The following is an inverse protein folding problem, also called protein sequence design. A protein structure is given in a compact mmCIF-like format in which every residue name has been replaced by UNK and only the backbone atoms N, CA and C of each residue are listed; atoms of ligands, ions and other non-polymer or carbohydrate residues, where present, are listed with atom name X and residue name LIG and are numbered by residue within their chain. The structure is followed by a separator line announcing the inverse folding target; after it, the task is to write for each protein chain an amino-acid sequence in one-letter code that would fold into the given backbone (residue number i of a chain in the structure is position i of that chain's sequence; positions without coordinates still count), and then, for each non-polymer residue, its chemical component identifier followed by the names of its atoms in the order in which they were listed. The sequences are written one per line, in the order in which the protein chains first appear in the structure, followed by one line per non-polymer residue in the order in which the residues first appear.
data_IF_029378992171
#
_entry.id   IF_029378992171
#
_cell.length_a   1.000
_cell.length_b   1.000
_cell.length_c   1.000
_cell.angle_alpha   90.00
_cell.angle_beta   90.00
_cell.angle_gamma   90.00
#
_symmetry.space_group_name_H-M   'P 1'
#
loop_
_entity.id
_entity.type
_entity.pdbx_description
1 polymer ?
#
# COMPACT_ATOMS: atom_id res chain seq x y z
N UNK A 1 -1.82 1.90 -13.96
CA UNK A 1 -0.73 0.76 -14.24
C UNK A 1 -0.70 -0.92 -14.17
N UNK A 2 -0.58 -1.00 -12.90
CA UNK A 2 -0.81 -2.43 -12.40
C UNK A 2 -2.22 -3.56 -13.03
N UNK A 3 -2.64 -3.09 -13.01
CA UNK A 3 -4.17 -3.61 -14.04
C UNK A 3 -4.01 -3.78 -15.04
N UNK A 4 -3.38 -2.46 -15.96
CA UNK A 4 -2.92 -2.21 -17.50
C UNK A 4 -1.86 -3.42 -18.09
N UNK A 5 -0.93 -3.39 -17.07
CA UNK A 5 0.11 -4.08 -17.19
C UNK A 5 -0.56 -5.99 -17.17
N UNK A 6 -1.26 -5.80 -15.97
CA UNK A 6 -1.71 -7.17 -16.29
C UNK A 6 -2.88 -7.51 -16.62
N UNK A 7 -3.75 -6.78 -17.40
CA UNK A 7 -4.23 -6.72 -18.71
C UNK A 7 -3.50 -6.69 -20.19
N UNK A 8 -2.62 -6.23 -20.29
CA UNK A 8 -1.86 -6.60 -21.65
C UNK A 8 -0.94 -8.39 -21.04
N UNK A 9 -0.72 -8.62 -19.79
CA UNK A 9 0.25 -9.84 -20.23
C UNK A 9 -1.30 -10.76 -20.08
N UNK A 10 -2.13 -10.73 -19.27
CA UNK A 10 -3.14 -11.91 -19.80
C UNK A 10 -3.87 -12.01 -21.50
N UNK A 11 -3.84 -10.59 -22.67
CA UNK A 11 -3.94 -10.60 -23.75
C UNK A 11 -2.84 -11.43 -24.65
N UNK A 12 -1.69 -10.98 -24.33
CA UNK A 12 -0.80 -11.69 -24.67
C UNK A 12 -0.37 -13.15 -24.26
N UNK A 13 -0.46 -13.37 -23.66
CA UNK A 13 -0.15 -15.36 -22.93
C UNK A 13 -1.46 -15.88 -22.67
N UNK A 14 -1.61 -16.60 -23.32
CA UNK A 14 -2.82 -17.45 -23.02
C UNK A 14 -2.23 -18.82 -21.84
N UNK A 15 -1.26 -18.13 -21.36
CA UNK A 15 -0.74 -19.21 -20.23
C UNK A 15 -0.89 -19.13 -18.80
N UNK A 16 -1.02 -17.70 -18.83
CA UNK A 16 -1.11 -16.91 -17.82
C UNK A 16 -2.54 -17.23 -17.13
N UNK A 17 -2.54 -17.61 -15.95
CA UNK A 17 -3.90 -17.53 -15.17
C UNK A 17 -3.57 -16.97 -13.78
N UNK A 18 -4.66 -15.80 -14.17
CA UNK A 18 -5.22 -15.18 -12.96
C UNK A 18 -5.98 -15.79 -12.02
N UNK A 19 -6.39 -15.77 -10.81
CA UNK A 19 -7.15 -16.13 -9.77
C UNK A 19 -7.15 -15.10 -8.79
N UNK A 20 -8.14 -13.86 -8.75
CA UNK A 20 -8.98 -13.25 -7.72
C UNK A 20 -9.62 -14.06 -6.64
N UNK A 21 -9.58 -13.70 -5.35
CA UNK A 21 -10.26 -13.86 -4.68
C UNK A 21 -10.14 -15.37 -4.42
N UNK A 22 -8.83 -15.69 -4.31
CA UNK A 22 -8.12 -17.04 -4.11
C UNK A 22 -7.17 -16.84 -3.17
N UNK A 23 -7.37 -16.80 -1.95
CA UNK A 23 -6.22 -16.78 -0.98
C UNK A 23 -5.50 -17.90 -0.28
N UNK A 24 -4.38 -17.75 -0.66
CA UNK A 24 -3.47 -18.97 -0.25
C UNK A 24 -3.31 -19.12 1.53
N UNK A 25 -3.57 -20.34 1.65
CA UNK A 25 -3.86 -20.23 2.82
C UNK A 25 -2.45 -21.11 4.00
N UNK A 26 -1.68 -21.98 2.64
CA UNK A 26 -0.56 -22.47 3.33
C UNK A 26 0.28 -23.23 1.93
N UNK A 27 1.36 -23.25 2.05
CA UNK A 27 2.38 -24.15 1.05
C UNK A 27 2.97 -25.01 1.80
N UNK A 28 3.47 -26.30 1.39
CA UNK A 28 3.76 -27.03 1.70
C UNK A 28 5.45 -27.07 2.35
N UNK A 29 6.05 -27.82 2.90
CA UNK A 29 7.22 -27.37 3.50
C UNK A 29 8.11 -27.85 3.09
N UNK A 30 8.04 -29.07 1.56
CA UNK A 30 8.63 -30.29 1.38
C UNK A 30 7.72 -29.83 -0.13
N UNK A 31 8.90 -30.63 -1.51
CA UNK A 31 8.31 -31.40 -2.44
C UNK A 31 7.33 -32.47 -2.48
N UNK A 32 6.40 -32.68 -3.60
CA UNK A 32 6.27 -34.01 -3.62
C UNK A 32 7.14 -34.42 -4.76
N UNK A 33 7.29 -36.38 -4.56
CA UNK A 33 7.88 -37.65 -5.45
C UNK A 33 8.33 -36.59 -6.59
N UNK A 34 7.78 -35.71 -7.44
CA UNK A 34 7.69 -34.98 -8.75
C UNK A 34 8.26 -33.55 -8.72
N UNK A 35 8.62 -33.07 -7.71
CA UNK A 35 9.79 -32.17 -7.17
C UNK A 35 8.72 -30.82 -7.45
N UNK A 36 6.97 -31.25 -7.06
CA UNK A 36 6.28 -30.23 -6.83
C UNK A 36 5.83 -29.29 -5.11
N UNK A 37 5.64 -28.78 -5.15
CA UNK A 37 4.94 -27.53 -3.84
C UNK A 37 3.31 -27.86 -4.10
N UNK A 38 3.08 -27.69 -2.82
CA UNK A 38 1.45 -28.16 -2.68
C UNK A 38 1.17 -26.64 -2.18
N UNK A 39 0.25 -25.70 -2.75
CA UNK A 39 -0.32 -24.60 -2.48
C UNK A 39 -1.83 -24.46 -2.10
N UNK A 40 -2.36 -24.62 -0.75
CA UNK A 40 -3.24 -24.93 -0.47
C UNK A 40 -4.00 -23.22 -0.45
N UNK A 41 -5.06 -23.26 -1.29
CA UNK A 41 -6.03 -22.18 -1.21
C UNK A 41 -7.58 -22.21 -0.85
N UNK A 42 -8.22 -21.23 -0.79
CA UNK A 42 -9.94 -21.46 -0.28
C UNK A 42 -10.71 -22.12 -1.88
N UNK A 43 -9.99 -22.24 -2.28
CA UNK A 43 -10.88 -22.70 -3.89
C UNK A 43 -10.09 -24.17 -4.36
N UNK A 44 -9.26 -24.99 -3.55
CA UNK A 44 -8.61 -26.12 -3.87
C UNK A 44 -6.86 -26.07 -3.78
N UNK A 45 -6.34 -26.98 -3.91
CA UNK A 45 -4.98 -27.34 -3.97
C UNK A 45 -4.10 -27.22 -5.40
N UNK A 46 -3.45 -26.09 -5.56
CA UNK A 46 -2.36 -26.14 -6.84
C UNK A 46 -1.12 -26.98 -6.54
N UNK A 47 -0.70 -27.39 -7.48
CA UNK A 47 0.91 -27.93 -7.53
C UNK A 47 1.42 -27.10 -8.10
N UNK A 48 3.02 -26.71 -8.08
CA UNK A 48 3.62 -25.87 -8.69
C UNK A 48 5.39 -26.53 -8.52
N UNK A 49 6.31 -26.25 -9.63
CA UNK A 49 7.95 -26.58 -9.44
C UNK A 49 8.26 -25.30 -8.96
N UNK A 50 7.72 -23.99 -8.72
CA UNK A 50 8.34 -22.75 -8.03
C UNK A 50 7.19 -22.03 -7.37
N UNK A 51 7.28 -21.88 -6.43
CA UNK A 51 6.13 -20.18 -5.76
C UNK A 51 7.30 -19.37 -5.41
N UNK A 52 6.59 -18.08 -6.04
CA UNK A 52 7.09 -16.59 -5.71
C UNK A 52 6.32 -15.82 -4.75
N UNK A 53 6.67 -16.11 -3.59
CA UNK A 53 6.07 -15.11 -2.67
C UNK A 53 6.17 -13.83 -2.90
N UNK A 54 4.87 -12.96 -3.14
CA UNK A 54 5.16 -11.51 -3.43
C UNK A 54 3.91 -10.92 -2.78
N UNK A 55 3.88 -11.38 -1.18
CA UNK A 55 2.67 -10.97 -0.62
C UNK A 55 3.14 -9.53 0.26
N UNK A 56 3.75 -9.09 0.30
CA UNK A 56 4.09 -7.82 1.30
C UNK A 56 4.19 -8.43 2.88
N UNK A 57 3.20 -7.37 3.27
CA UNK A 57 3.02 -7.50 4.60
C UNK A 57 2.58 -8.97 4.93
N UNK A 58 1.48 -9.32 4.21
CA UNK A 58 1.39 -10.85 4.28
C UNK A 58 2.10 -12.11 4.23
N UNK A 59 3.42 -11.72 4.05
CA UNK A 59 4.22 -12.78 3.63
C UNK A 59 4.49 -14.10 5.07
N UNK A 60 4.55 -13.39 6.26
CA UNK A 60 4.76 -13.87 7.63
C UNK A 60 3.38 -15.14 7.99
N UNK A 61 1.99 -14.81 7.08
CA UNK A 61 1.24 -15.36 7.25
C UNK A 61 1.27 -17.18 6.62
N UNK A 62 1.98 -16.95 5.47
CA UNK A 62 2.07 -17.99 4.58
C UNK A 62 3.70 -18.82 4.98
N UNK A 63 4.38 -17.97 5.51
CA UNK A 63 5.56 -18.13 5.62
C UNK A 63 6.21 -17.95 6.57
N UNK A 64 6.05 -18.83 7.95
CA UNK A 64 5.94 -18.46 9.74
C UNK A 64 7.47 -18.19 9.70
N UNK A 65 8.46 -18.59 9.51
CA UNK A 65 10.04 -18.56 9.33
C UNK A 65 10.08 -16.64 8.86
N UNK A 66 9.48 -15.84 8.61
CA UNK A 66 9.39 -14.39 8.39
C UNK A 66 8.83 -13.60 9.28
N UNK A 67 7.87 -14.04 10.44
CA UNK A 67 7.32 -13.57 11.53
C UNK A 67 7.81 -12.59 11.97
N UNK A 68 9.48 -12.86 12.36
CA UNK A 68 10.27 -12.21 12.81
C UNK A 68 11.18 -11.22 12.09
N UNK A 69 10.94 -10.97 10.85
CA UNK A 69 11.50 -10.26 9.55
C UNK A 69 10.66 -8.84 9.27
N UNK A 70 9.68 -9.85 8.92
CA UNK A 70 8.80 -9.47 8.16
C UNK A 70 7.63 -8.62 9.04
N UNK A 71 7.04 -7.42 9.51
CA UNK A 71 6.12 -7.25 10.31
C UNK A 71 4.96 -6.34 9.33
N UNK A 72 3.98 -6.61 9.32
CA UNK A 72 3.03 -5.84 8.73
C UNK A 72 2.98 -4.68 8.78
N UNK A 73 2.62 -3.39 8.80
CA UNK A 73 2.72 -1.87 8.96
C UNK A 73 1.27 -1.12 8.10
N UNK A 74 0.47 -0.39 9.09
CA UNK A 74 -0.18 -0.05 7.56
C UNK A 74 -0.02 1.72 7.53
N UNK A 75 -0.20 2.13 6.33
CA UNK A 75 0.32 3.22 6.09
C UNK A 75 -1.50 4.12 5.61
N UNK A 76 -1.42 5.63 6.18
CA UNK A 76 -2.94 6.15 5.15
C UNK A 76 -2.68 6.96 4.31
N UNK A 77 -3.17 6.89 3.31
CA UNK A 77 -3.25 8.13 2.15
C UNK A 77 -5.00 8.62 2.34
N UNK A 78 -4.52 9.42 1.03
CA UNK A 78 -5.72 10.80 0.53
C UNK A 78 -5.80 10.87 -0.45
N UNK A 79 -6.55 11.49 -1.14
CA UNK A 79 -7.08 11.80 -2.20
C UNK A 79 -7.24 13.39 -1.95
N UNK A 80 -6.85 13.71 -2.83
CA UNK A 80 -7.30 15.53 -2.62
C UNK A 80 -7.26 16.15 -4.09
N UNK A 81 -8.93 16.76 -4.25
CA UNK A 81 -9.45 17.06 -5.33
C UNK A 81 -9.62 18.93 -5.30
N UNK A 82 -9.77 19.34 -6.29
CA UNK A 82 -10.15 20.84 -6.39
C UNK A 82 -10.49 21.44 -7.67
N UNK A 83 -12.29 21.81 -7.14
CA UNK A 83 -12.81 22.46 -8.58
C UNK A 83 -12.38 23.15 -9.63
N UNK A 84 -11.09 24.02 -8.50
CA UNK A 84 -10.60 25.31 -9.32
C UNK A 84 -9.22 24.50 -9.63
N UNK A 85 -8.85 23.44 -9.62
CA UNK A 85 -7.44 23.08 -9.84
C UNK A 85 -6.44 23.67 -11.07
N UNK A 86 -7.20 24.20 -11.78
CA UNK A 86 -7.24 24.58 -13.27
C UNK A 86 -6.42 26.01 -12.88
N UNK A 87 -6.39 26.72 -11.97
CA UNK A 87 -5.89 27.74 -11.35
C UNK A 87 -4.74 27.46 -10.21
N UNK A 88 -4.85 26.66 -9.78
CA UNK A 88 -3.72 25.55 -9.32
C UNK A 88 -2.27 26.04 -9.47
N UNK A 89 -1.13 26.02 -8.42
CA UNK A 89 0.20 25.60 -9.07
C UNK A 89 0.28 24.82 -9.41
N UNK A 90 0.87 24.33 -10.78
CA UNK A 90 1.39 23.14 -11.40
C UNK A 90 2.48 22.05 -10.42
N UNK A 91 1.74 20.93 -10.01
CA UNK A 91 3.43 19.91 -9.72
C UNK A 91 3.18 19.12 -10.47
N UNK A 92 4.04 18.71 -10.27
CA UNK A 92 4.70 17.94 -11.78
C UNK A 92 5.93 16.69 -11.20
N UNK A 93 6.31 16.62 -10.12
CA UNK A 93 7.07 15.49 -9.45
C UNK A 93 6.37 14.82 -8.12
N UNK A 94 7.07 14.06 -7.82
CA UNK A 94 6.61 13.43 -6.93
C UNK A 94 7.27 14.34 -5.27
N UNK A 95 6.81 14.36 -4.64
CA UNK A 95 7.45 15.03 -3.54
C UNK A 95 7.14 14.65 -1.77
N UNK A 96 8.48 14.56 -1.58
CA UNK A 96 8.78 14.33 0.04
C UNK A 96 8.55 15.51 1.13
N UNK A 97 7.57 15.46 1.75
CA UNK A 97 7.53 16.91 2.60
C UNK A 97 8.28 16.00 3.64
N UNK A 98 9.46 16.62 4.46
CA UNK A 98 10.07 16.32 5.31
C UNK A 98 9.78 17.51 6.48
N UNK A 99 9.21 17.01 7.96
CA UNK A 99 8.74 17.83 9.17
C UNK A 99 9.81 17.88 10.15
N UNK A 100 10.67 16.57 10.08
CA UNK A 100 11.69 16.42 10.82
C UNK A 100 12.05 15.04 10.56
N UNK A 101 13.04 14.60 11.82
CA UNK A 101 14.15 13.49 11.53
C UNK A 101 13.45 12.26 11.08
N UNK A 102 12.18 12.03 11.67
CA UNK A 102 11.24 10.70 11.30
C UNK A 102 9.75 10.65 10.82
N UNK A 103 9.14 12.24 10.58
CA UNK A 103 7.79 12.29 10.58
C UNK A 103 8.32 12.81 8.64
N UNK A 104 7.76 12.31 7.47
CA UNK A 104 7.34 13.15 6.48
C UNK A 104 6.18 12.66 5.73
N UNK A 105 5.68 13.05 4.99
CA UNK A 105 4.73 12.44 4.19
C UNK A 105 4.70 13.07 2.78
N UNK A 106 4.41 12.34 1.70
CA UNK A 106 4.75 12.63 0.15
C UNK A 106 3.21 12.68 0.12
N UNK A 107 3.98 13.71 -1.56
CA UNK A 107 2.44 13.99 -2.46
C UNK A 107 2.92 13.67 -4.13
N UNK A 108 1.68 13.13 -4.39
CA UNK A 108 1.63 12.05 -5.79
C UNK A 108 0.84 12.96 -6.59
N UNK A 109 1.34 14.23 -7.63
CA UNK A 109 0.35 15.01 -8.80
C UNK A 109 -0.01 13.68 -9.39
N UNK A 110 -1.41 14.11 -10.46
CA UNK A 110 -1.94 12.87 -10.85
C UNK A 110 -2.29 13.52 -12.57
N UNK A 111 -2.64 12.84 -13.24
CA UNK A 111 -2.67 13.34 -14.83
C UNK A 111 -3.89 14.19 -14.88
N UNK A 112 -4.97 13.90 -13.62
CA UNK A 112 -6.04 14.60 -13.40
C UNK A 112 -6.66 15.72 -12.70
N UNK A 113 -4.95 16.17 -12.75
CA UNK A 113 -5.15 17.18 -12.17
C UNK A 113 -5.37 17.33 -10.02
N UNK A 114 -6.08 16.28 -9.95
CA UNK A 114 -6.08 15.35 -8.00
C UNK A 114 -4.79 15.44 -8.17
N UNK A 115 -4.47 15.26 -6.19
CA UNK A 115 -3.25 14.89 -5.69
C UNK A 115 -3.66 13.61 -4.70
N UNK A 116 -2.73 12.68 -4.24
CA UNK A 116 -2.32 11.45 -3.35
C UNK A 116 -1.68 12.49 -2.80
N UNK A 117 -2.24 12.27 -0.98
CA UNK A 117 -1.15 12.43 -0.45
C UNK A 117 -1.05 11.26 1.27
N UNK A 118 0.07 10.66 1.05
CA UNK A 118 0.16 9.82 1.96
C UNK A 118 1.37 10.18 3.51
N UNK A 119 1.02 9.69 4.17
CA UNK A 119 1.58 10.47 5.76
C UNK A 119 1.17 9.96 6.92
N UNK A 120 0.80 11.38 7.88
CA UNK A 120 -0.06 12.04 8.98
C UNK A 120 0.53 10.62 10.17
N UNK A 121 1.79 10.17 9.75
CA UNK A 121 1.95 9.26 10.73
C UNK A 121 2.32 10.16 12.10
N UNK A 122 2.35 10.99 12.34
CA UNK A 122 2.53 11.76 13.74
C UNK A 122 1.26 11.97 14.23
N UNK A 123 0.39 11.88 13.76
CA UNK A 123 -1.36 11.81 14.13
C UNK A 123 -1.10 10.30 15.10
N UNK A 124 -0.59 9.06 14.46
CA UNK A 124 -1.24 7.86 14.96
C UNK A 124 -0.16 7.09 15.80
N UNK A 125 1.24 7.49 15.44
CA UNK A 125 2.66 6.65 15.99
C UNK A 125 2.24 6.39 17.29
N UNK A 126 2.06 7.16 18.40
CA UNK A 126 2.10 6.68 19.33
C UNK A 126 0.35 5.70 20.04
N UNK A 127 0.34 5.08 18.98
CA UNK A 127 -1.31 4.17 19.24
C UNK A 127 -0.34 2.59 18.42
N UNK A 128 0.54 2.41 18.66
CA UNK A 128 1.16 1.12 17.90
C UNK A 128 -0.48 -0.03 17.02
N UNK A 129 -1.19 -0.30 18.54
CA UNK A 129 -1.81 -0.88 17.99
C UNK A 129 -2.63 -0.36 16.77
N UNK A 130 -2.43 0.28 16.35
CA UNK A 130 -3.34 1.22 14.84
C UNK A 130 -2.86 0.63 13.60
N UNK A 131 -1.78 0.70 14.20
CA UNK A 131 -0.67 0.62 12.77
C UNK A 131 0.25 -0.47 12.56
N UNK A 132 1.17 -0.95 13.86
CA UNK A 132 2.05 -2.05 13.97
C UNK A 132 1.62 -3.70 13.96
N UNK A 133 1.85 -4.22 13.23
CA UNK A 133 1.77 -5.94 13.49
C UNK A 133 0.19 -6.31 13.17
N UNK A 134 -0.36 -5.33 11.98
CA UNK A 134 -1.96 -5.51 11.80
C UNK A 134 -1.72 -5.06 10.03
N UNK A 135 -3.01 -5.89 9.31
CA UNK A 135 -3.42 -6.52 7.63
C UNK A 135 -4.67 -6.20 8.06
N UNK A 136 -5.63 -5.35 9.03
CA UNK A 136 -6.33 -4.60 8.54
C UNK A 136 -6.87 -3.17 8.00
N UNK A 137 -6.66 -3.69 6.54
CA UNK A 137 -6.60 -2.45 5.80
C UNK A 137 -8.28 -1.84 5.49
N UNK A 138 -9.39 -2.86 5.77
CA UNK A 138 -10.33 -2.47 5.50
C UNK A 138 -10.99 -1.28 6.34
N UNK A 139 -10.38 -1.19 7.68
CA UNK A 139 -10.30 -0.21 8.87
C UNK A 139 -9.59 1.39 8.80
N UNK A 140 -10.15 2.56 9.11
CA UNK A 140 -9.11 3.57 8.90
C UNK A 140 -8.49 3.70 10.17
N UNK A 141 -7.83 5.04 10.01
CA UNK A 141 -6.96 5.09 11.33
C UNK A 141 -7.46 6.91 11.73
N UNK A 142 -8.63 6.69 12.58
CA UNK A 142 -9.68 7.80 12.58
C UNK A 142 -8.67 8.90 13.20
N UNK A 143 -7.67 8.95 13.94
CA UNK A 143 -6.92 9.78 14.52
C UNK A 143 -6.16 10.92 12.73
N UNK A 144 -6.18 10.06 11.66
CA UNK A 144 -5.63 10.55 10.79
C UNK A 144 -6.38 10.60 9.50
N UNK A 145 -7.23 10.66 9.53
CA UNK A 145 -8.98 11.14 8.68
C UNK A 145 -8.51 12.75 8.34
N UNK A 146 -8.98 13.41 9.59
CA UNK A 146 -9.17 15.03 9.19
C UNK A 146 -7.35 15.70 9.10
N UNK A 147 -6.61 14.75 9.21
CA UNK A 147 -5.07 15.22 9.06
C UNK A 147 -5.05 16.13 7.48
N UNK A 148 -5.56 15.47 6.57
CA UNK A 148 -5.75 16.23 5.22
C UNK A 148 -6.53 17.18 4.65
N UNK A 149 -7.14 17.54 5.76
CA UNK A 149 -8.31 18.61 5.33
C UNK A 149 -7.45 20.06 5.18
N UNK A 150 -7.88 20.50 4.34
CA UNK A 150 -7.02 21.78 4.34
C UNK A 150 -5.58 21.95 3.63
N UNK A 151 -4.91 20.33 3.43
CA UNK A 151 -3.27 20.20 3.11
C UNK A 151 -3.06 20.85 2.26
N UNK A 152 -3.18 20.95 0.99
CA UNK A 152 -2.94 21.38 0.02
C UNK A 152 -2.67 23.12 0.20
N UNK A 153 -3.68 24.05 0.87
CA UNK A 153 -3.37 24.94 1.22
C UNK A 153 -2.53 25.59 2.03
N UNK A 154 -2.26 24.53 3.00
CA UNK A 154 -1.09 24.43 4.16
C UNK A 154 0.36 24.68 3.77
N UNK A 155 0.20 23.76 2.49
CA UNK A 155 1.88 23.72 2.44
C UNK A 155 2.28 23.48 0.71
N UNK A 156 1.21 24.10 0.15
CA UNK A 156 1.45 24.72 -1.41
C UNK A 156 1.32 25.83 -1.95
N UNK A 157 2.11 26.83 -2.15
CA UNK A 157 1.52 28.07 -2.31
C UNK A 157 1.39 28.14 -3.79
N UNK A 158 -0.15 29.03 -4.08
CA UNK A 158 -0.81 28.78 -5.70
C UNK A 158 -1.80 27.84 -5.26
N UNK A 159 -2.40 27.40 -4.04
CA UNK A 159 -3.05 26.11 -3.56
C UNK A 159 -4.14 26.88 -3.04
N UNK A 160 -4.09 28.19 -2.18
CA UNK A 160 -4.77 28.74 -1.28
C UNK A 160 -6.23 28.88 -1.72
N UNK A 161 -6.68 29.53 -2.93
CA UNK A 161 -7.91 29.63 -2.81
C UNK A 161 -8.53 28.39 -4.03
N UNK A 162 -8.07 27.83 -4.44
CA UNK A 162 -8.50 26.58 -5.10
C UNK A 162 -9.35 25.70 -4.57
N UNK A 163 -9.77 25.99 -3.49
CA UNK A 163 -11.26 24.95 -2.41
C UNK A 163 -10.80 23.34 -2.50
N UNK A 164 -9.72 23.14 -2.74
CA UNK A 164 -8.97 21.97 -2.47
C UNK A 164 -9.91 21.35 -0.89
N UNK A 165 -10.14 19.99 -1.31
CA UNK A 165 -11.05 19.17 -0.50
C UNK A 165 -10.61 17.57 -0.46
N UNK A 166 -10.19 17.07 0.30
CA UNK A 166 -9.99 15.72 1.00
C UNK A 166 -11.58 15.09 0.69
N UNK A 167 -11.63 14.04 -0.75
CA UNK A 167 -12.32 13.38 -1.29
C UNK A 167 -12.64 12.17 -0.63
N UNK A 168 -11.23 11.23 -0.02
CA UNK A 168 -11.27 9.99 0.37
C UNK A 168 -9.82 9.98 1.05
N UNK A 169 -9.83 8.74 2.34
CA UNK A 169 -8.78 8.86 3.37
C UNK A 169 -9.03 6.85 2.91
N UNK A 170 -7.89 6.29 2.86
CA UNK A 170 -8.14 5.04 3.09
C UNK A 170 -6.49 4.09 3.90
N UNK A 171 -6.45 3.28 4.17
CA UNK A 171 -5.30 2.42 4.79
C UNK A 171 -4.92 1.34 4.01
N UNK A 172 -3.48 1.08 3.67
CA UNK A 172 -2.59 0.16 3.08
C UNK A 172 -1.66 -0.39 3.84
N UNK A 173 -2.12 -1.66 3.70
CA UNK A 173 -0.65 -2.52 4.11
C UNK A 173 0.33 -2.56 3.97
N UNK A 174 2.05 -2.31 4.82
CA UNK A 174 3.26 -2.46 3.73
C UNK A 174 3.55 -3.47 4.78
N UNK A 175 4.75 -3.81 4.40
CA UNK A 175 5.84 -4.97 5.44
C UNK A 175 7.00 -3.48 6.09
N UNK A 176 7.59 -4.05 7.14
CA UNK A 176 8.79 -3.39 8.11
C UNK A 176 9.15 -3.95 7.72
N UNK A 177 10.32 -4.51 7.50
CA UNK A 177 11.90 -5.40 7.16
C UNK A 177 12.73 -4.88 8.64
N UNK A 178 13.14 -5.68 9.76
CA UNK A 178 13.58 -5.39 10.72
C UNK A 178 14.78 -5.37 10.87
N UNK A 179 15.26 -6.29 9.35
CA UNK A 179 16.92 -6.34 9.02
C UNK A 179 17.71 -5.29 8.59
N UNK A 180 16.91 -4.36 7.99
CA UNK A 180 17.20 -2.62 8.32
C UNK A 180 17.64 -1.93 9.10
N UNK A 181 17.66 -2.81 10.41
CA UNK A 181 17.55 -1.60 11.35
C UNK A 181 19.28 -2.15 12.36
N UNK A 182 19.96 -3.15 11.99
CA UNK A 182 21.27 -3.52 12.66
C UNK A 182 21.71 -2.71 12.26
N UNK A 183 21.81 -1.07 12.41
CA UNK A 183 23.64 -0.45 12.65
C UNK A 183 23.65 -0.12 13.87
#
# INVERSE_FOLDING_TARGET
MVHQLLAKLLEQDHKLNVQANTSVTSVSDTTDKAGRWSIETSRGTIKASKVIHATNGYASQVLPEYTRSITPIRGVCSHIDSPLKQHAAHLNNTYALRFDGRNYDYLIPRADGSIIVGGARQRFWHKPERWFDTVRDDELVDEATSYFDGYMQRHFRGWEDTQAQTKKVWTGSKYRSLLLMRN
#
